data_IF_634721415256
#
_entry.id   IF_634721415256
#
_cell.length_a   1.000
_cell.length_b   1.000
_cell.length_c   1.000
_cell.angle_alpha   90.00
_cell.angle_beta   90.00
_cell.angle_gamma   90.00
#
_symmetry.space_group_name_H-M   'P 1'
#
loop_
_entity.id
_entity.type
_entity.pdbx_description
1 polymer ?
#
# COMPACT_ATOMS: atom_id res chain seq x y z
N UNK A 1 10.81 15.87 -5.15
CA UNK A 1 9.05 15.53 -4.85
C UNK A 1 8.19 16.81 -4.28
N UNK A 2 7.26 16.35 -5.13
CA UNK A 2 6.46 17.44 -4.61
C UNK A 2 5.51 17.07 -3.23
N UNK A 3 5.15 17.78 -2.61
CA UNK A 3 4.31 18.25 -1.23
C UNK A 3 3.25 18.42 -1.18
N UNK A 4 2.57 19.12 -2.18
CA UNK A 4 1.39 19.59 -2.88
C UNK A 4 0.54 19.00 -3.69
N UNK A 5 -0.95 18.90 -3.58
CA UNK A 5 -1.98 18.24 -4.51
C UNK A 5 -1.77 19.34 -5.34
N UNK A 6 -1.85 18.68 -6.89
CA UNK A 6 -1.43 19.27 -7.97
C UNK A 6 -2.73 19.57 -8.65
N UNK A 7 -4.19 19.11 -7.74
CA UNK A 7 -5.71 20.10 -7.81
C UNK A 7 -6.05 21.16 -7.14
N UNK A 8 -5.76 20.84 -5.95
CA UNK A 8 -6.43 21.45 -4.73
C UNK A 8 -5.18 21.81 -3.95
N UNK A 9 -4.14 22.11 -4.43
CA UNK A 9 -2.71 22.49 -3.12
C UNK A 9 -2.68 22.31 -2.17
N UNK A 10 -3.26 21.32 -1.48
CA UNK A 10 -3.79 21.08 -0.21
C UNK A 10 -2.40 20.25 -0.08
N UNK A 11 -1.86 20.41 1.26
CA UNK A 11 -0.41 19.81 1.72
C UNK A 11 -1.26 18.13 1.82
N UNK A 12 -0.29 17.38 1.28
CA UNK A 12 -0.51 15.77 1.08
C UNK A 12 0.10 15.04 2.35
N UNK A 13 1.14 15.60 2.95
CA UNK A 13 1.71 15.05 4.27
C UNK A 13 2.81 14.59 3.68
N UNK A 14 3.49 13.68 5.20
CA UNK A 14 4.75 12.82 5.23
C UNK A 14 4.19 11.42 5.40
N UNK A 15 4.95 10.29 5.30
CA UNK A 15 4.98 9.15 5.81
C UNK A 15 6.32 8.49 5.69
N UNK A 16 6.70 7.71 6.57
CA UNK A 16 7.76 7.49 7.14
C UNK A 16 7.81 5.77 6.78
N UNK A 17 6.66 5.41 6.23
CA UNK A 17 6.82 3.92 5.98
C UNK A 17 7.55 3.59 4.78
N UNK A 18 7.32 4.22 3.54
CA UNK A 18 7.83 4.21 2.16
C UNK A 18 8.82 5.14 2.35
N UNK A 19 10.08 4.91 2.28
CA UNK A 19 11.55 5.67 2.68
C UNK A 19 11.92 6.18 1.42
N UNK A 20 11.80 5.62 0.41
CA UNK A 20 12.18 6.21 -1.20
C UNK A 20 10.96 6.90 -1.85
N UNK A 21 9.46 7.07 -0.52
CA UNK A 21 8.63 8.04 -1.58
C UNK A 21 7.77 8.28 0.08
N UNK A 22 8.41 9.68 0.99
CA UNK A 22 8.20 10.04 1.66
C UNK A 22 6.68 10.91 1.43
N UNK A 23 5.72 11.02 0.94
CA UNK A 23 4.90 11.77 0.33
C UNK A 23 3.36 11.28 0.70
N UNK A 24 2.54 11.51 1.32
CA UNK A 24 1.37 11.03 1.73
C UNK A 24 1.24 10.31 2.60
N UNK A 25 -0.59 10.12 3.28
CA UNK A 25 -0.69 8.59 3.87
C UNK A 25 -1.85 7.98 3.55
N UNK A 26 -1.79 8.01 1.86
CA UNK A 26 -2.81 7.21 1.51
C UNK A 26 -1.93 7.14 -0.02
N UNK A 27 -1.70 5.81 -0.38
CA UNK A 27 -0.71 5.68 -2.02
C UNK A 27 -1.53 4.44 -2.74
N UNK A 28 -1.27 4.78 -3.97
CA UNK A 28 -2.22 3.75 -4.87
C UNK A 28 -0.91 3.41 -5.77
N UNK A 29 -1.20 2.12 -5.99
CA UNK A 29 0.56 1.45 -7.11
C UNK A 29 -0.27 0.55 -7.68
N UNK A 30 0.34 0.29 -9.13
CA UNK A 30 0.11 -0.80 -9.90
C UNK A 30 1.76 -1.45 -9.84
N UNK A 31 2.17 -3.10 -9.56
CA UNK A 31 3.51 -3.73 -9.84
C UNK A 31 3.78 -3.69 -11.11
N UNK A 32 2.60 -4.19 -11.99
CA UNK A 32 2.83 -4.59 -13.18
C UNK A 32 2.76 -3.60 -13.97
N UNK A 33 2.64 -2.51 -13.68
CA UNK A 33 2.78 -1.30 -14.64
C UNK A 33 3.84 -0.12 -14.11
N UNK A 34 4.61 -0.47 -12.91
CA UNK A 34 5.71 0.15 -12.38
C UNK A 34 4.88 1.34 -11.85
N UNK A 35 3.63 1.88 -11.31
CA UNK A 35 3.31 3.23 -11.50
C UNK A 35 2.83 3.43 -9.82
N UNK A 36 2.74 4.42 -9.55
CA UNK A 36 2.72 5.12 -8.12
C UNK A 36 1.93 6.73 -8.22
N UNK A 37 1.05 6.35 -7.09
CA UNK A 37 -0.03 7.53 -6.94
C UNK A 37 0.13 8.07 -5.72
N UNK A 38 -0.12 9.33 -5.05
CA UNK A 38 -0.29 9.59 -3.92
C UNK A 38 -1.74 10.48 -4.11
N UNK A 39 -2.69 9.33 -3.45
CA UNK A 39 -4.30 9.78 -3.14
C UNK A 39 -4.54 10.92 -2.20
N UNK A 40 -5.03 12.40 -2.38
CA UNK A 40 -5.25 13.47 -1.31
C UNK A 40 -6.07 13.64 -1.07
N UNK A 41 -6.43 13.15 0.46
CA UNK A 41 -7.59 13.12 1.34
C UNK A 41 -8.23 13.97 1.84
N UNK A 42 -7.95 15.23 0.86
CA UNK A 42 -9.16 16.53 0.66
C UNK A 42 -9.78 16.60 -0.16
N UNK A 43 -9.44 15.64 -1.31
CA UNK A 43 -10.00 16.02 -2.55
C UNK A 43 -10.37 14.60 -3.42
N UNK A 44 -9.22 13.31 -2.82
CA UNK A 44 -10.21 12.71 -3.38
C UNK A 44 -9.23 12.10 -4.63
N UNK A 45 -8.34 13.12 -5.06
CA UNK A 45 -7.87 12.72 -6.71
C UNK A 45 -5.95 12.49 -6.43
N UNK A 46 -5.54 12.00 -7.47
CA UNK A 46 -4.82 10.68 -7.59
C UNK A 46 -3.89 11.86 -8.04
N UNK A 47 -2.45 12.49 -7.26
CA UNK A 47 -1.22 12.55 -7.88
C UNK A 47 -0.58 11.92 -8.63
N UNK A 48 0.17 11.63 -9.73
CA UNK A 48 1.14 10.52 -10.44
C UNK A 48 1.80 10.96 -9.63
N UNK A 49 3.32 10.01 -9.34
CA UNK A 49 4.50 10.34 -8.42
C UNK A 49 5.46 10.08 -10.08
N UNK A 50 6.89 10.93 -9.47
CA UNK A 50 7.75 11.79 -10.63
C UNK A 50 8.32 9.95 -11.32
N UNK A 51 8.51 10.11 -12.44
CA UNK A 51 9.28 8.81 -12.79
C UNK A 51 10.46 7.83 -12.04
N UNK A 52 11.84 8.66 -11.39
CA UNK A 52 12.74 8.37 -10.88
C UNK A 52 12.84 7.90 -9.84
N UNK A 53 12.09 7.93 -8.79
CA UNK A 53 11.60 7.56 -7.61
C UNK A 53 10.43 6.31 -7.60
N UNK A 54 10.06 5.92 -8.52
CA UNK A 54 8.99 4.38 -8.91
C UNK A 54 9.29 3.21 -8.31
N UNK A 55 10.28 2.45 -8.99
CA UNK A 55 10.47 1.03 -8.96
C UNK A 55 10.57 0.89 -7.27
N UNK A 56 11.64 1.39 -6.89
CA UNK A 56 12.08 0.82 -4.92
C UNK A 56 10.60 1.09 -4.48
N UNK A 57 10.24 2.57 -4.23
CA UNK A 57 9.30 2.65 -3.84
C UNK A 57 7.85 2.05 -4.18
N UNK A 58 7.35 1.08 -5.39
CA UNK A 58 6.34 0.47 -6.22
C UNK A 58 6.87 -0.81 -5.45
N UNK A 59 8.04 -1.37 -5.45
CA UNK A 59 8.45 -2.66 -4.72
C UNK A 59 8.15 -2.80 -3.13
N UNK A 60 8.51 -1.39 -2.60
CA UNK A 60 7.98 -1.27 -1.12
C UNK A 60 6.66 -1.56 -0.66
N UNK A 61 5.91 -1.01 -1.18
CA UNK A 61 4.74 -1.13 -1.28
C UNK A 61 4.12 -2.32 -1.54
N UNK A 62 4.72 -3.05 -2.56
CA UNK A 62 4.61 -4.71 -2.75
C UNK A 62 4.45 -5.49 -1.84
N UNK A 63 5.84 -5.38 -1.03
CA UNK A 63 6.21 -5.78 0.09
C UNK A 63 5.15 -5.40 1.60
N UNK A 64 4.97 -4.25 1.50
CA UNK A 64 4.02 -3.43 2.86
C UNK A 64 2.76 -4.68 2.36
N UNK A 65 2.25 -4.47 1.05
CA UNK A 65 0.67 -5.14 0.83
C UNK A 65 0.66 -6.74 1.41
N UNK A 66 2.06 -6.95 0.92
CA UNK A 66 1.85 -8.47 1.08
C UNK A 66 2.20 -8.80 2.69
N UNK A 67 2.30 -8.27 3.35
CA UNK A 67 3.00 -8.51 4.51
C UNK A 67 1.67 -7.94 5.59
N UNK A 68 1.16 -7.15 4.74
CA UNK A 68 -0.50 -6.22 6.24
C UNK A 68 -1.17 -7.97 6.41
N UNK A 69 -1.30 -7.64 7.36
CA UNK A 69 -2.52 -8.31 8.42
C UNK A 69 -3.95 -8.02 8.36
N UNK A 70 -4.16 -6.74 8.02
CA UNK A 70 -5.03 -6.09 7.48
C UNK A 70 -5.27 -5.32 5.97
N UNK A 71 -5.88 -7.04 4.91
CA UNK A 71 -6.25 -6.60 3.90
C UNK A 71 -7.37 -6.92 3.53
N UNK A 72 -8.06 -6.08 2.37
CA UNK A 72 -9.13 -7.05 1.75
C UNK A 72 -8.91 -6.94 -0.07
N UNK A 73 -9.18 -7.59 -0.64
CA UNK A 73 -8.43 -8.22 -2.40
C UNK A 73 -9.84 -8.26 -3.16
N UNK A 74 -11.03 -7.04 -4.19
CA UNK A 74 -11.56 -7.58 -4.75
C UNK A 74 -10.95 -8.12 -6.06
N UNK A 75 -11.30 -8.39 -7.06
CA UNK A 75 -10.55 -8.74 -8.63
C UNK A 75 -9.41 -8.40 -9.08
N UNK A 76 -8.86 -6.97 -8.77
CA UNK A 76 -8.42 -6.02 -9.08
C UNK A 76 -7.94 -4.36 -8.34
N UNK A 77 -8.47 -4.62 -6.74
CA UNK A 77 -8.22 -3.76 -6.01
C UNK A 77 -8.16 -4.42 -4.83
N UNK A 78 -6.92 -4.02 -4.38
CA UNK A 78 -6.60 -4.39 -3.03
C UNK A 78 -6.47 -3.35 -2.17
N UNK A 79 -7.06 -3.24 -0.92
CA UNK A 79 -6.82 -2.39 0.05
C UNK A 79 -6.27 -2.97 1.38
N UNK A 80 -5.18 -2.31 1.31
CA UNK A 80 -4.25 -2.63 2.87
C UNK A 80 -3.99 -1.37 4.27
N UNK A 81 -3.85 -1.80 5.10
CA UNK A 81 -3.74 -0.81 6.44
C UNK A 81 -2.41 -1.67 6.88
N UNK A 82 -0.97 -1.88 6.39
CA UNK A 82 -0.01 -2.22 6.77
C UNK A 82 0.97 -2.16 8.36
N UNK A 83 0.59 -0.73 8.62
CA UNK A 83 0.82 0.13 9.70
C UNK A 83 0.00 1.39 10.22
N UNK A 84 0.11 1.89 10.76
CA UNK A 84 -0.02 3.29 11.56
C UNK A 84 0.56 4.27 10.81
N UNK A 85 -0.03 4.57 9.79
CA UNK A 85 0.68 6.22 8.62
C UNK A 85 0.18 5.81 7.43
N UNK A 86 0.20 4.58 6.85
CA UNK A 86 0.15 5.09 5.84
C UNK A 86 -1.81 3.60 5.25
N UNK A 87 -2.04 4.21 4.16
CA UNK A 87 -3.17 3.33 3.84
C UNK A 87 -2.71 2.54 2.30
N UNK A 88 -2.65 1.63 1.70
CA UNK A 88 -2.28 1.10 0.78
C UNK A 88 -3.57 0.51 -0.32
N UNK A 89 -3.20 1.23 -2.00
CA UNK A 89 -4.53 0.62 -2.49
C UNK A 89 -3.44 -0.06 -3.75
N UNK A 90 -3.16 -1.37 -3.76
CA UNK A 90 -3.06 -1.93 -4.78
C UNK A 90 -4.03 -2.37 -6.35
N UNK A 91 -3.44 -2.10 -7.27
CA UNK A 91 -3.87 -2.09 -8.07
C UNK A 91 -3.50 -3.19 -9.20
N UNK A 92 -4.45 -3.49 -9.74
CA UNK A 92 -4.31 -5.07 -10.69
C UNK A 92 -4.48 -6.30 -10.32
N UNK A 93 -4.33 -7.42 -10.66
CA UNK A 93 -5.10 -8.72 -10.49
C UNK A 93 -4.82 -9.16 -9.01
N UNK A 94 -5.87 -9.72 -8.24
CA UNK A 94 -5.64 -9.83 -6.97
C UNK A 94 -4.34 -11.02 -6.52
N UNK A 95 -3.96 -10.46 -5.84
CA UNK A 95 -3.54 -11.78 -4.75
C UNK A 95 -4.39 -12.52 -4.57
N UNK A 96 -4.20 -13.76 -3.90
CA UNK A 96 -5.01 -15.00 -4.32
C UNK A 96 -6.01 -14.35 -2.84
N UNK A 97 -7.30 -14.48 -3.24
CA UNK A 97 -8.26 -13.65 -2.39
C UNK A 97 -8.28 -14.71 -1.14
N UNK A 98 -7.91 -15.52 -0.52
CA UNK A 98 -7.87 -16.25 0.15
C UNK A 98 -7.56 -15.48 1.86
N UNK A 99 -8.00 -15.15 2.98
CA UNK A 99 -7.29 -14.86 4.01
C UNK A 99 -6.88 -15.92 4.62
N UNK A 100 -5.92 -15.87 4.54
CA UNK A 100 -4.83 -17.34 5.01
C UNK A 100 -4.83 -17.24 6.38
N UNK A 101 -5.27 -16.24 7.09
CA UNK A 101 -5.26 -16.13 8.84
C UNK A 101 -6.49 -16.51 8.80
N UNK A 102 -7.92 -16.78 7.77
CA UNK A 102 -8.92 -17.52 8.77
C UNK A 102 -8.80 -19.14 8.24
N UNK A 103 -8.47 -19.40 6.91
CA UNK A 103 -8.08 -20.53 6.38
C UNK A 103 -7.25 -21.62 7.42
N UNK A 104 -6.13 -20.77 7.61
CA UNK A 104 -4.77 -21.99 8.46
C UNK A 104 -4.37 -20.79 9.44
N UNK A 105 -4.76 -19.63 9.94
CA UNK A 105 -4.88 -18.31 11.32
C UNK A 105 -4.54 -19.89 12.18
N UNK A 106 -5.52 -21.12 12.86
CA UNK A 106 -5.01 -21.89 13.54
C UNK A 106 -4.18 -22.69 13.86
N UNK A 107 -4.19 -23.17 12.32
CA UNK A 107 -2.57 -23.99 11.89
C UNK A 107 -1.37 -23.13 12.17
N UNK A 108 -1.08 -22.07 12.01
CA UNK A 108 -0.06 -21.15 11.85
C UNK A 108 0.13 -20.18 13.53
N UNK A 109 -0.75 -20.68 14.64
CA UNK A 109 -0.94 -19.98 15.59
C UNK A 109 -0.68 -21.52 16.29
N UNK A 110 -0.64 -22.53 16.01
CA UNK A 110 -0.47 -23.87 16.73
C UNK A 110 1.16 -24.59 16.25
N UNK A 111 1.33 -23.73 14.94
CA UNK A 111 2.91 -23.92 14.47
C UNK A 111 4.06 -23.09 15.79
N UNK A 112 3.42 -21.26 15.60
CA UNK A 112 4.21 -20.88 16.61
C UNK A 112 4.39 -20.68 17.87
N UNK A 113 3.06 -21.42 18.70
CA UNK A 113 3.05 -22.49 19.91
C UNK A 113 4.28 -22.88 20.19
N UNK A 114 4.80 -23.68 19.19
CA UNK A 114 5.71 -24.83 19.00
C UNK A 114 6.76 -24.94 18.72
N UNK A 115 7.19 -23.46 18.38
CA UNK A 115 8.54 -23.41 17.69
C UNK A 115 8.98 -22.25 18.98
N UNK A 116 8.04 -21.99 20.08
CA UNK A 116 8.78 -21.13 21.50
C UNK A 116 8.52 -22.14 22.48
#
# INVERSE_FOLDING_TARGET
MYRTCLFCRHDLGVNRVVDTFPVGGLLAFDPAKGRLWVVCRQCERWNLSPLEERWEAVEQCERLFRDAKQRVCSTNIGLARPNEGVELVRIGAALRPEFAAWRYGDQFGRRRRRAV
#
